data_IF_314087555652
#
_entry.id   IF_314087555652
#
_cell.length_a   1.000
_cell.length_b   1.000
_cell.length_c   1.000
_cell.angle_alpha   90.00
_cell.angle_beta   90.00
_cell.angle_gamma   90.00
#
_symmetry.space_group_name_H-M   'P 1'
#
loop_
_entity.id
_entity.type
_entity.pdbx_description
1 polymer ?
#
# COMPACT_ATOMS: atom_id res chain seq x y z
N UNK A 1 -6.96 15.95 -23.11
CA UNK A 1 -6.27 15.09 -23.34
C UNK A 1 -6.67 14.35 -25.02
N UNK A 2 -7.81 13.58 -24.68
CA UNK A 2 -8.53 12.80 -25.32
C UNK A 2 -8.90 13.57 -26.15
N UNK A 3 -9.62 14.64 -26.65
CA UNK A 3 -9.63 15.29 -28.05
C UNK A 3 -8.51 15.65 -28.63
N UNK A 4 -7.08 16.00 -28.20
CA UNK A 4 -6.08 15.61 -28.82
C UNK A 4 -5.05 14.28 -29.75
N UNK A 5 -5.98 12.88 -29.51
CA UNK A 5 -5.64 11.58 -29.99
C UNK A 5 -4.59 11.16 -28.52
N UNK A 6 -4.68 11.40 -28.15
CA UNK A 6 -3.51 10.55 -26.10
C UNK A 6 -4.35 9.59 -25.52
N UNK A 7 -4.26 8.43 -25.95
CA UNK A 7 -4.76 7.71 -24.99
C UNK A 7 -4.69 7.47 -24.07
N UNK A 8 -5.98 7.61 -23.23
CA UNK A 8 -5.54 7.82 -21.51
C UNK A 8 -5.92 5.99 -21.33
N UNK A 9 -5.50 5.28 -20.37
CA UNK A 9 -5.47 4.23 -19.53
C UNK A 9 -5.34 4.63 -18.35
N UNK A 10 -6.51 3.39 -17.56
CA UNK A 10 -7.31 3.44 -16.42
C UNK A 10 -6.23 2.62 -15.20
N UNK A 11 -5.84 2.86 -14.26
CA UNK A 11 -5.11 2.32 -13.22
C UNK A 11 -5.32 2.17 -12.01
N UNK A 12 -5.41 1.30 -10.73
CA UNK A 12 -6.06 1.47 -9.72
C UNK A 12 -4.75 0.94 -8.75
N UNK A 13 -4.55 1.37 -7.58
CA UNK A 13 -3.70 1.73 -6.58
C UNK A 13 -4.59 1.20 -5.63
N UNK A 14 -4.20 1.21 -3.96
CA UNK A 14 -4.85 1.09 -2.78
C UNK A 14 -3.68 1.14 -1.80
N UNK A 15 -4.52 1.79 -0.74
CA UNK A 15 -3.71 1.98 0.77
C UNK A 15 -4.80 1.08 1.76
N UNK A 16 -3.73 0.60 2.93
CA UNK A 16 -4.26 -0.14 4.00
C UNK A 16 -5.01 0.90 4.92
N UNK A 17 -5.55 0.15 6.26
CA UNK A 17 -5.92 1.16 6.89
C UNK A 17 -4.57 2.36 8.37
N UNK A 18 -5.41 2.63 8.46
CA UNK A 18 -4.33 3.63 9.80
C UNK A 18 -5.33 2.93 10.78
N UNK A 19 -4.16 2.96 12.06
CA UNK A 19 -4.78 2.28 13.19
C UNK A 19 -4.03 3.36 14.32
N UNK A 20 -4.92 3.49 15.71
CA UNK A 20 -4.15 4.16 16.76
C UNK A 20 -3.16 3.22 17.43
N UNK A 21 -2.16 3.61 17.83
CA UNK A 21 -0.88 2.89 17.94
C UNK A 21 -0.85 2.28 19.52
N UNK A 22 -1.49 3.33 20.04
CA UNK A 22 -2.04 3.20 21.46
C UNK A 22 -3.17 1.97 22.00
N UNK A 23 -3.48 1.47 21.14
CA UNK A 23 -4.15 0.50 20.60
C UNK A 23 -3.85 -0.77 20.20
N UNK A 24 -2.79 -0.94 19.51
CA UNK A 24 -1.97 -1.95 19.20
C UNK A 24 -0.97 -2.56 20.11
N UNK A 25 -1.56 -3.97 20.52
CA UNK A 25 -0.35 -4.93 21.49
C UNK A 25 0.92 -5.22 20.36
N UNK A 26 1.77 -4.36 20.88
CA UNK A 26 3.21 -4.97 20.24
C UNK A 26 4.18 -5.98 20.64
N UNK A 27 3.59 -6.74 22.15
CA UNK A 27 4.46 -7.62 22.80
C UNK A 27 4.13 -9.04 21.66
N UNK A 28 2.61 -8.92 21.08
CA UNK A 28 2.24 -9.82 20.06
C UNK A 28 3.57 -9.81 18.58
N UNK A 29 3.94 -8.88 18.44
CA UNK A 29 4.64 -8.84 17.45
C UNK A 29 6.14 -8.51 17.33
N UNK A 30 6.94 -8.47 16.47
CA UNK A 30 8.41 -9.05 15.93
C UNK A 30 8.93 -7.63 15.60
N UNK A 31 9.75 -6.80 16.33
CA UNK A 31 10.23 -5.80 16.53
C UNK A 31 11.30 -5.49 15.28
N UNK A 32 11.20 -4.54 14.26
CA UNK A 32 12.07 -4.87 13.57
C UNK A 32 12.60 -2.98 13.43
N UNK A 33 13.93 -3.03 14.29
CA UNK A 33 14.82 -2.28 14.35
C UNK A 33 15.27 -1.34 12.67
N UNK A 34 15.82 -0.18 13.01
CA UNK A 34 16.63 0.21 11.72
C UNK A 34 17.99 0.18 12.19
N UNK A 35 18.83 0.14 10.29
CA UNK A 35 20.21 -0.22 10.49
C UNK A 35 21.21 0.71 11.84
N UNK A 36 21.87 -0.33 11.95
CA UNK A 36 23.20 0.00 13.17
C UNK A 36 23.78 0.90 12.63
N UNK A 37 24.57 1.19 11.01
CA UNK A 37 24.97 1.91 10.47
C UNK A 37 23.84 2.55 9.50
N UNK A 38 24.08 3.87 9.95
CA UNK A 38 22.78 4.70 8.99
C UNK A 38 23.67 5.19 7.28
N UNK A 39 23.50 4.42 6.62
CA UNK A 39 23.87 5.17 5.00
C UNK A 39 22.75 6.14 4.65
N UNK A 40 23.52 6.79 4.33
CA UNK A 40 22.40 7.90 3.46
C UNK A 40 22.27 7.71 2.18
N UNK A 41 21.13 7.76 1.63
CA UNK A 41 20.72 7.82 0.04
C UNK A 41 21.21 9.26 -0.56
N UNK A 42 21.58 9.84 0.08
CA UNK A 42 22.99 10.52 -1.20
C UNK A 42 24.18 11.41 -0.81
N UNK A 43 24.66 11.01 -1.93
CA UNK A 43 26.04 10.94 -2.04
C UNK A 43 27.13 11.88 -1.27
N UNK A 44 26.68 12.98 -0.83
CA UNK A 44 27.06 14.29 -0.40
C UNK A 44 26.52 14.57 0.82
N UNK A 45 25.49 13.44 1.67
CA UNK A 45 24.87 13.51 2.73
C UNK A 45 26.09 12.76 3.74
N UNK A 46 26.77 13.43 4.41
CA UNK A 46 27.96 12.89 5.28
C UNK A 46 26.83 11.93 6.53
N UNK A 47 26.75 10.89 6.83
CA UNK A 47 26.44 10.28 7.55
C UNK A 47 26.69 9.89 8.80
N UNK A 48 27.68 10.92 9.28
CA UNK A 48 28.02 11.67 11.15
C UNK A 48 26.74 12.69 11.33
N UNK A 49 26.45 13.33 10.58
CA UNK A 49 25.49 14.54 10.70
C UNK A 49 23.85 14.02 10.42
N UNK A 50 23.66 12.85 10.35
CA UNK A 50 22.74 12.02 11.21
C UNK A 50 22.20 11.52 12.46
N UNK A 51 22.07 12.58 12.84
CA UNK A 51 21.41 11.99 14.51
C UNK A 51 20.06 12.05 14.81
N UNK A 52 19.37 11.22 13.92
CA UNK A 52 17.97 11.16 14.14
C UNK A 52 18.25 9.80 15.07
N UNK A 53 17.37 9.74 16.41
CA UNK A 53 16.29 8.54 16.55
C UNK A 53 15.87 7.67 15.42
N UNK A 54 15.86 6.49 15.23
CA UNK A 54 15.51 5.56 14.60
C UNK A 54 14.19 5.23 14.97
N UNK A 55 12.77 4.80 14.29
CA UNK A 55 11.57 4.30 15.09
C UNK A 55 11.51 3.05 14.20
N UNK A 56 11.69 1.94 15.08
CA UNK A 56 10.90 0.68 14.52
C UNK A 56 9.65 0.22 14.26
N UNK A 57 9.71 -0.02 13.20
CA UNK A 57 8.62 -1.18 12.78
C UNK A 57 8.25 -2.24 13.39
N UNK A 58 7.18 -2.97 13.51
CA UNK A 58 6.54 -3.89 13.72
C UNK A 58 6.17 -5.04 12.64
N UNK A 59 6.56 -6.37 12.87
CA UNK A 59 6.67 -7.38 11.73
C UNK A 59 5.24 -8.55 12.49
N UNK A 60 4.02 -8.56 11.98
CA UNK A 60 2.96 -9.48 12.43
C UNK A 60 2.56 -10.29 11.20
N UNK A 61 1.58 -11.16 10.90
CA UNK A 61 1.38 -11.61 9.87
C UNK A 61 -0.94 -11.98 9.94
N UNK A 62 -1.14 -12.17 9.23
CA UNK A 62 -2.42 -12.61 8.85
C UNK A 62 -2.28 -13.93 9.07
N UNK A 63 -3.40 -14.84 9.77
CA UNK A 63 -3.72 -15.67 9.59
C UNK A 63 -5.13 -16.76 8.57
N UNK A 64 -5.14 -17.81 8.83
CA UNK A 64 -6.53 -18.41 7.90
C UNK A 64 -7.68 -18.04 8.46
N UNK A 65 -8.10 -17.62 9.54
CA UNK A 65 -9.41 -16.63 9.90
C UNK A 65 -8.84 -15.49 9.32
N UNK A 66 -8.33 -14.93 9.56
CA UNK A 66 -8.36 -13.28 8.38
C UNK A 66 -8.00 -14.09 6.94
N UNK A 67 -7.96 -15.09 6.41
CA UNK A 67 -7.81 -15.34 5.54
C UNK A 67 -9.32 -15.66 4.81
N UNK A 68 -10.05 -16.28 5.72
CA UNK A 68 -11.35 -16.95 5.76
C UNK A 68 -12.48 -15.77 5.90
N UNK A 69 -12.05 -14.49 6.56
CA UNK A 69 -13.11 -13.79 6.27
C UNK A 69 -12.97 -13.01 4.69
N UNK A 70 -11.83 -12.77 4.17
CA UNK A 70 -11.76 -12.03 2.79
C UNK A 70 -12.57 -13.09 1.67
N UNK A 71 -12.39 -14.17 1.68
CA UNK A 71 -12.67 -15.26 1.04
C UNK A 71 -14.62 -15.34 0.81
N UNK A 72 -14.49 -15.23 2.30
CA UNK A 72 -16.08 -15.55 2.33
C UNK A 72 -17.01 -14.03 1.81
N UNK A 73 -15.92 -12.34 2.04
CA UNK A 73 -16.63 -11.36 1.45
C UNK A 73 -15.91 -10.84 -0.10
N UNK A 74 -15.73 -12.02 -0.91
CA UNK A 74 -14.60 -11.76 -1.93
C UNK A 74 -15.68 -10.65 -2.74
N UNK A 75 -16.54 -11.16 -3.11
CA UNK A 75 -18.15 -10.73 -3.44
C UNK A 75 -18.23 -9.39 -3.76
N UNK A 76 -18.13 -8.88 -2.44
CA UNK A 76 -18.36 -7.38 -1.64
C UNK A 76 -16.99 -6.52 -1.64
N UNK A 77 -15.80 -6.90 -2.80
CA UNK A 77 -14.81 -6.13 -3.01
C UNK A 77 -15.63 -5.45 -4.58
N UNK A 78 -14.76 -3.90 -4.71
CA UNK A 78 -15.06 -3.45 -5.64
C UNK A 78 -14.59 -4.04 -7.21
N UNK A 79 -13.02 -4.67 -6.22
CA UNK A 79 -12.17 -5.44 -7.26
C UNK A 79 -12.61 -6.33 -8.33
N UNK A 80 -13.60 -6.95 -7.29
CA UNK A 80 -13.70 -8.94 -7.83
C UNK A 80 -15.46 -8.28 -8.30
N UNK A 81 -16.33 -7.34 -7.59
CA UNK A 81 -17.75 -7.37 -8.35
C UNK A 81 -17.44 -6.23 -9.58
N UNK A 82 -16.37 -6.19 -9.64
CA UNK A 82 -16.52 -5.57 -11.55
C UNK A 82 -16.97 -3.56 -11.23
N UNK A 83 -17.13 -3.03 -10.33
CA UNK A 83 -16.84 -1.76 -9.91
C UNK A 83 -15.64 -0.94 -10.28
N UNK A 84 -14.48 -1.53 -10.05
CA UNK A 84 -13.18 -0.76 -10.15
C UNK A 84 -12.39 -1.50 -11.73
N UNK A 85 -11.55 -1.15 -12.78
CA UNK A 85 -11.76 -1.51 -13.83
C UNK A 85 -10.34 -1.04 -14.08
N UNK A 86 -9.58 -0.56 -13.79
CA UNK A 86 -8.68 -0.28 -13.66
C UNK A 86 -7.40 -0.88 -13.02
N UNK A 87 -6.29 -0.98 -13.86
CA UNK A 87 -5.55 -2.41 -13.82
C UNK A 87 -3.97 -2.31 -12.90
N UNK A 88 -3.90 -2.84 -11.69
CA UNK A 88 -3.53 -3.05 -11.10
C UNK A 88 -1.88 -3.00 -11.04
N UNK A 89 -0.90 -2.28 -10.70
CA UNK A 89 0.86 -1.98 -10.91
C UNK A 89 1.21 -3.76 -10.18
N UNK A 90 1.99 -3.90 -10.69
CA UNK A 90 2.82 -5.39 -10.11
C UNK A 90 3.06 -5.69 -9.37
N UNK A 91 3.22 -4.38 -8.47
CA UNK A 91 4.14 -4.68 -6.75
C UNK A 91 3.07 -4.29 -5.99
N UNK A 92 2.02 -3.93 -6.34
CA UNK A 92 1.03 -3.20 -5.03
C UNK A 92 -0.38 -4.08 -5.09
N UNK A 93 -0.05 -5.73 -4.88
CA UNK A 93 -1.68 -6.28 -4.75
C UNK A 93 -2.19 -6.02 -3.43
N UNK A 94 -3.56 -6.02 -3.05
CA UNK A 94 -4.05 -5.65 -2.05
C UNK A 94 -4.23 -6.86 -1.32
N UNK A 95 -4.53 -7.20 -0.24
CA UNK A 95 -4.60 -8.35 0.52
C UNK A 95 -5.78 -9.64 -0.03
N UNK A 96 -6.21 -9.04 -0.55
CA UNK A 96 -7.59 -10.13 -1.23
C UNK A 96 -7.22 -10.62 -2.42
N UNK A 97 -6.05 -9.90 -2.90
CA UNK A 97 -5.34 -10.46 -4.11
C UNK A 97 -4.39 -11.34 -3.86
N UNK A 98 -3.70 -11.36 -2.71
CA UNK A 98 -2.71 -11.71 -2.45
C UNK A 98 -3.33 -13.05 -1.84
N UNK A 99 -4.54 -13.11 -0.58
CA UNK A 99 -5.56 -14.27 0.00
C UNK A 99 -5.58 -15.22 -1.69
N UNK A 100 -6.17 -14.63 -2.92
CA UNK A 100 -7.15 -15.59 -3.73
C UNK A 100 -6.21 -15.85 -4.92
N UNK A 101 -4.57 -15.35 -4.94
CA UNK A 101 -3.59 -15.61 -5.66
C UNK A 101 -2.83 -16.57 -5.32
N UNK A 102 -2.15 -16.82 -3.80
CA UNK A 102 -1.93 -17.56 -3.09
C UNK A 102 -2.12 -18.46 -2.09
N UNK A 103 -3.33 -19.18 -2.57
CA UNK A 103 -4.27 -19.76 -1.70
C UNK A 103 -3.35 -20.99 -0.85
N UNK A 104 -2.33 -21.10 -1.18
CA UNK A 104 -1.89 -22.20 -0.67
C UNK A 104 -0.82 -21.62 0.22
N UNK A 105 -1.15 -20.03 0.66
CA UNK A 105 0.02 -19.30 1.39
C UNK A 105 -0.92 -19.56 3.08
N UNK A 106 -0.80 -20.12 4.11
CA UNK A 106 -1.06 -20.05 5.54
C UNK A 106 -1.31 -18.40 6.29
N UNK A 107 0.20 -17.41 5.83
CA UNK A 107 -0.03 -16.23 6.26
C UNK A 107 0.32 -15.33 5.28
N UNK A 108 0.47 -13.97 5.59
CA UNK A 108 1.21 -12.92 4.77
C UNK A 108 1.81 -11.91 5.64
N UNK A 109 2.54 -11.16 5.24
CA UNK A 109 3.55 -10.14 6.22
C UNK A 109 2.65 -9.40 6.38
N UNK A 110 2.57 -8.78 7.55
CA UNK A 110 1.49 -7.15 8.04
C UNK A 110 2.81 -6.42 8.74
N UNK A 111 3.46 -5.18 7.97
CA UNK A 111 4.16 -4.30 8.66
C UNK A 111 3.68 -3.17 9.07
N UNK A 112 3.75 -2.89 10.44
CA UNK A 112 2.86 -1.99 11.40
C UNK A 112 3.83 -0.60 11.29
N UNK A 113 3.87 0.02 10.80
CA UNK A 113 4.48 1.36 10.23
C UNK A 113 4.54 2.70 11.43
N UNK A 114 5.11 3.22 11.93
CA UNK A 114 4.25 4.11 12.59
C UNK A 114 4.50 5.39 11.06
N UNK A 115 3.19 6.44 11.40
CA UNK A 115 3.29 7.39 10.16
C UNK A 115 4.24 8.81 9.68
N UNK A 116 4.50 9.20 10.85
CA UNK A 116 5.82 9.74 11.25
C UNK A 116 5.73 10.24 13.04
N UNK A 117 6.94 11.21 13.49
CA UNK A 117 6.97 11.25 15.08
C UNK A 117 6.24 12.06 15.82
N UNK A 118 5.44 12.97 15.55
CA UNK A 118 4.46 13.41 16.07
C UNK A 118 2.80 13.23 16.04
N UNK A 119 2.42 11.73 15.43
CA UNK A 119 1.10 11.09 15.47
C UNK A 119 1.30 9.77 15.92
N UNK A 120 0.22 9.50 16.53
CA UNK A 120 -0.05 7.96 17.07
C UNK A 120 -0.58 6.78 15.94
N UNK A 121 -0.99 7.23 14.62
CA UNK A 121 -1.33 7.06 13.54
C UNK A 121 0.03 5.86 12.99
N UNK A 122 -0.53 4.38 12.73
CA UNK A 122 0.43 3.86 12.10
C UNK A 122 -0.65 3.02 10.81
N UNK A 123 0.41 2.86 10.12
CA UNK A 123 0.53 1.89 8.65
C UNK A 123 0.12 0.46 9.08
N UNK A 124 -0.75 0.25 7.80
CA UNK A 124 -0.75 -1.64 8.29
C UNK A 124 -0.25 -1.64 6.88
N UNK A 125 0.76 -1.91 6.95
CA UNK A 125 1.71 -2.39 5.43
C UNK A 125 1.44 -3.85 5.53
N UNK A 126 1.37 -3.91 3.46
CA UNK A 126 0.65 -5.32 3.28
C UNK A 126 -0.92 -5.94 3.09
N UNK A 127 -1.48 -4.58 3.69
CA UNK A 127 -2.71 -4.65 4.24
C UNK A 127 -4.08 -4.00 3.13
N UNK A 128 -3.50 -3.34 2.11
CA UNK A 128 -4.07 -2.77 1.02
C UNK A 128 -5.23 -3.36 1.01
N UNK A 129 -6.37 -2.66 1.11
CA UNK A 129 -7.65 -3.20 0.13
C UNK A 129 -8.86 -2.86 -0.05
N UNK A 130 -9.54 -3.51 -0.32
CA UNK A 130 -11.35 -2.40 -0.99
C UNK A 130 -12.57 -2.85 -0.44
N UNK A 131 -12.13 -3.83 0.42
CA UNK A 131 -13.00 -4.47 1.01
C UNK A 131 -14.02 -3.12 1.77
N UNK A 132 -15.60 -3.74 2.54
CA UNK A 132 -16.56 -2.65 3.01
C UNK A 132 -15.89 -2.54 3.94
N UNK A 133 -16.15 -1.27 4.99
CA UNK A 133 -15.58 -1.27 6.50
C UNK A 133 -15.87 -2.24 7.39
N UNK A 134 -17.07 -2.83 7.63
CA UNK A 134 -17.64 -3.72 8.49
C UNK A 134 -16.20 -5.33 8.03
N UNK A 135 -16.10 -5.62 6.99
CA UNK A 135 -15.11 -6.66 6.84
C UNK A 135 -13.55 -6.24 6.92
N UNK A 136 -13.38 -4.81 6.92
CA UNK A 136 -11.63 -4.57 7.20
C UNK A 136 -11.91 -4.48 8.75
N UNK A 137 -12.63 -3.93 9.52
CA UNK A 137 -12.69 -4.25 11.10
C UNK A 137 -12.60 -5.87 11.42
N UNK A 138 -13.39 -6.60 10.85
CA UNK A 138 -13.58 -8.13 11.11
C UNK A 138 -12.00 -8.90 10.77
N UNK A 139 -11.70 -7.96 10.10
CA UNK A 139 -10.22 -8.76 9.30
C UNK A 139 -8.95 -8.50 10.37
N UNK A 140 -9.06 -7.62 10.89
CA UNK A 140 -8.01 -6.66 11.47
C UNK A 140 -7.90 -7.40 12.66
N UNK A 141 -9.40 -7.42 13.19
CA UNK A 141 -9.38 -8.08 14.75
C UNK A 141 -9.11 -9.84 14.89
N UNK A 142 -8.48 -10.85 13.73
CA UNK A 142 -7.94 -12.01 13.76
C UNK A 142 -6.33 -11.35 13.47
N UNK A 143 -5.51 -10.45 13.51
CA UNK A 143 -4.24 -10.02 13.18
C UNK A 143 -3.63 -10.23 14.71
N UNK A 144 -2.56 -10.93 14.47
CA UNK A 144 -2.16 -11.04 16.05
C UNK A 144 -1.15 -9.47 16.37
N UNK A 145 -1.54 -9.04 17.57
CA UNK A 145 -1.45 -7.36 18.29
C UNK A 145 -2.32 -6.44 17.56
N UNK A 146 -3.30 -6.85 16.70
CA UNK A 146 -4.14 -5.98 15.62
C UNK A 146 -6.01 -6.13 16.52
N UNK A 147 -5.87 -7.05 18.12
CA UNK A 147 -7.11 -7.73 18.04
C UNK A 147 -8.43 -6.51 18.63
N UNK A 148 -7.26 -5.65 19.18
CA UNK A 148 -8.41 -4.65 19.90
C UNK A 148 -7.77 -2.96 19.05
N UNK A 149 -7.27 -3.09 18.27
CA UNK A 149 -6.97 -1.80 17.14
C UNK A 149 -7.99 -0.93 16.89
N UNK A 150 -7.60 0.18 17.53
CA UNK A 150 -8.90 1.11 17.06
C UNK A 150 -8.60 1.77 15.50
N UNK A 151 -9.20 1.75 14.36
CA UNK A 151 -8.92 2.36 13.26
C UNK A 151 -9.19 3.80 12.85
N UNK A 152 -8.35 4.31 12.62
CA UNK A 152 -8.96 5.75 12.53
C UNK A 152 -9.06 6.50 11.17
N UNK A 153 -8.81 5.60 10.05
CA UNK A 153 -9.03 5.61 8.81
C UNK A 153 -8.82 4.30 8.18
N UNK A 154 -10.02 4.48 7.63
CA UNK A 154 -10.07 2.84 6.69
C UNK A 154 -9.15 2.84 5.48
N UNK A 155 -9.30 1.61 5.12
CA UNK A 155 -8.49 1.16 3.83
C UNK A 155 -9.38 1.54 3.05
N UNK A 156 -9.20 1.61 1.50
CA UNK A 156 -9.55 2.51 0.21
C UNK A 156 -8.51 1.97 -0.78
N UNK A 157 -9.64 2.02 -2.19
CA UNK A 157 -8.74 1.93 -3.08
C UNK A 157 -8.77 2.69 -4.61
N UNK A 158 -7.87 3.33 -5.25
CA UNK A 158 -7.98 4.84 -5.88
C UNK A 158 -7.95 4.25 -7.70
N UNK A 159 -8.60 4.48 -8.56
CA UNK A 159 -8.86 4.07 -9.59
C UNK A 159 -8.14 5.95 -10.21
N UNK A 160 -6.79 5.64 -11.01
CA UNK A 160 -6.80 7.30 -11.74
C UNK A 160 -6.91 7.05 -13.53
N UNK A 161 -6.58 8.25 -13.94
CA UNK A 161 -6.08 7.90 -15.27
C UNK A 161 -4.61 8.56 -15.86
N UNK A 162 -3.80 7.58 -16.48
CA UNK A 162 -2.82 7.50 -17.17
C UNK A 162 -2.38 7.64 -17.97
N UNK A 163 -1.98 8.51 -18.81
CA UNK A 163 -1.20 8.32 -20.38
C UNK A 163 -0.96 7.29 -20.73
N UNK A 164 -1.08 6.51 -21.81
CA UNK A 164 -0.16 5.34 -21.92
C UNK A 164 1.14 5.74 -22.55
N UNK A 165 2.10 5.43 -21.97
CA UNK A 165 3.72 5.68 -22.02
C UNK A 165 4.46 5.60 -23.65
N UNK A 166 3.68 4.31 -23.67
CA UNK A 166 4.27 3.89 -25.10
C UNK A 166 4.34 5.09 -26.01
N UNK A 167 3.17 6.32 -25.77
CA UNK A 167 3.00 7.31 -26.52
C UNK A 167 3.89 8.59 -26.74
N UNK A 168 5.22 8.10 -26.02
CA UNK A 168 6.08 8.74 -25.66
C UNK A 168 7.58 8.72 -26.44
N UNK A 169 8.29 9.12 -26.93
CA UNK A 169 9.50 9.12 -27.44
C UNK A 169 10.43 9.10 -25.54
N UNK A 170 12.17 8.46 -26.14
CA UNK A 170 12.62 8.64 -25.09
C UNK A 170 13.26 10.11 -24.26
N UNK A 171 12.84 10.88 -25.27
CA UNK A 171 12.66 12.10 -24.68
C UNK A 171 11.52 12.53 -23.81
N UNK A 172 10.34 12.07 -23.23
CA UNK A 172 9.46 12.17 -23.03
C UNK A 172 8.70 13.29 -23.78
N UNK A 173 9.18 13.31 -25.11
CA UNK A 173 7.84 14.47 -25.74
C UNK A 173 6.96 12.72 -26.47
N UNK A 174 5.95 13.52 -26.84
CA UNK A 174 4.59 12.80 -27.48
C UNK A 174 5.34 12.16 -28.78
N UNK A 175 4.70 11.62 -29.55
CA UNK A 175 5.15 10.99 -30.84
C UNK A 175 4.45 11.64 -32.10
N UNK A 176 3.47 11.81 -30.81
CA UNK A 176 2.04 12.52 -32.12
C UNK A 176 1.75 13.52 -31.84
N UNK A 177 2.38 14.86 -31.26
CA UNK A 177 2.03 16.05 -31.05
C UNK A 177 3.55 16.87 -30.34
N UNK A 178 4.50 17.53 -31.46
CA UNK A 178 5.21 18.35 -31.32
C UNK A 178 5.32 19.51 -30.48
N UNK A 179 6.03 18.98 -29.15
CA UNK A 179 6.73 20.41 -28.17
C UNK A 179 5.46 19.71 -26.77
N UNK A 180 4.87 18.96 -27.04
CA UNK A 180 4.21 18.61 -26.07
C UNK A 180 5.18 17.33 -24.78
N UNK A 181 5.38 17.42 -23.87
CA UNK A 181 5.98 16.63 -23.33
C UNK A 181 5.12 15.77 -21.32
N UNK A 182 5.45 14.58 -21.46
CA UNK A 182 4.67 13.91 -20.47
C UNK A 182 5.95 13.76 -19.43
N UNK A 183 5.90 13.65 -17.90
CA UNK A 183 6.64 13.30 -17.20
C UNK A 183 6.30 13.02 -15.80
N UNK A 184 6.44 12.10 -14.96
CA UNK A 184 5.95 11.69 -13.57
C UNK A 184 6.91 11.89 -12.65
N UNK A 185 6.62 11.78 -11.54
CA UNK A 185 7.45 11.92 -10.17
C UNK A 185 8.81 11.27 -10.85
N UNK A 186 8.93 9.63 -11.12
CA UNK A 186 9.97 8.52 -11.19
C UNK A 186 10.91 9.04 -12.26
N UNK A 187 10.38 10.77 -13.20
CA UNK A 187 11.72 11.12 -14.36
C UNK A 187 12.41 12.15 -13.22
N UNK A 188 12.44 12.33 -12.35
CA UNK A 188 12.86 13.53 -11.61
C UNK A 188 14.20 12.66 -11.12
#
# INVERSE_FOLDING_TARGET
MKKLGIEIVRFKTGTPARVDGRTIDFDKMEEQFGDKKIVPFSFTTDPESIQKEQRSCWLTYTNEDTHKIIRDNIDRSPLYSGVIHGTGPRYCPSIEDKVMRFKDKDRHQVFIEPEGNYTHEYYLGGMSSSLPEDVQYAMYKTVPGLEHAKIVRNAYAIEYDCINPNQLKSSLEFKNISGLFSLSLIHI
#
